data_IF_558981820422
#
_entry.id   IF_558981820422
#
_cell.length_a   1.000
_cell.length_b   1.000
_cell.length_c   1.000
_cell.angle_alpha   90.00
_cell.angle_beta   90.00
_cell.angle_gamma   90.00
#
_symmetry.space_group_name_H-M   'P 1'
#
loop_
_entity.id
_entity.type
_entity.pdbx_description
1 polymer ?
#
# COMPACT_ATOMS: atom_id res chain seq x y z
N UNK A 1 24.60 -91.87 -5.91
CA UNK A 1 24.10 -90.55 -6.31
C UNK A 1 24.93 -88.97 -6.05
N UNK A 2 25.92 -88.23 -6.55
CA UNK A 2 26.64 -87.99 -6.95
C UNK A 2 25.98 -85.87 -6.82
N UNK A 3 25.60 -85.86 -4.75
CA UNK A 3 25.19 -84.94 -4.54
C UNK A 3 25.88 -83.26 -5.01
N UNK A 4 27.41 -83.74 -5.13
CA UNK A 4 28.13 -82.44 -4.85
C UNK A 4 28.34 -81.38 -6.15
N UNK A 5 27.95 -82.27 -7.84
CA UNK A 5 27.50 -81.72 -8.78
C UNK A 5 26.36 -80.49 -8.99
N UNK A 6 25.45 -81.05 -8.28
CA UNK A 6 24.04 -80.41 -8.52
C UNK A 6 24.13 -79.00 -7.38
N UNK A 7 24.63 -78.77 -6.47
CA UNK A 7 24.89 -77.83 -5.70
C UNK A 7 25.77 -76.68 -6.08
N UNK A 8 26.62 -77.14 -6.77
CA UNK A 8 27.80 -76.22 -7.22
C UNK A 8 27.08 -75.66 -8.51
N UNK A 9 26.42 -76.05 -9.22
CA UNK A 9 25.23 -75.53 -10.52
C UNK A 9 24.13 -74.98 -9.31
N UNK A 10 23.37 -75.28 -8.27
CA UNK A 10 22.92 -74.22 -8.11
C UNK A 10 23.34 -72.95 -7.80
N UNK A 11 24.33 -73.14 -6.88
CA UNK A 11 25.06 -71.64 -6.28
C UNK A 11 25.24 -71.02 -7.50
N UNK A 12 25.91 -71.20 -8.61
CA UNK A 12 26.42 -70.62 -9.92
C UNK A 12 24.99 -69.77 -10.87
N UNK A 13 23.99 -70.37 -10.63
CA UNK A 13 22.86 -70.30 -11.01
C UNK A 13 22.13 -69.07 -10.26
N UNK A 14 22.18 -69.25 -8.63
CA UNK A 14 21.60 -68.48 -8.08
C UNK A 14 22.54 -66.85 -7.86
N UNK A 15 24.07 -66.93 -7.90
CA UNK A 15 24.65 -66.35 -8.30
C UNK A 15 24.19 -65.11 -9.49
N UNK A 16 24.44 -65.88 -10.67
CA UNK A 16 24.07 -65.38 -11.84
C UNK A 16 22.42 -64.69 -12.18
N UNK A 17 21.87 -65.32 -11.28
CA UNK A 17 20.49 -64.63 -11.07
C UNK A 17 20.02 -63.44 -10.56
N UNK A 18 20.88 -63.62 -9.42
CA UNK A 18 20.86 -62.18 -8.16
C UNK A 18 21.64 -61.20 -9.44
N UNK A 19 22.95 -61.74 -9.60
CA UNK A 19 23.54 -60.29 -10.59
C UNK A 19 22.41 -59.80 -11.64
N UNK A 20 22.09 -60.36 -12.49
CA UNK A 20 20.81 -59.92 -13.06
C UNK A 20 19.77 -59.17 -12.57
N UNK A 21 19.19 -59.33 -11.52
CA UNK A 21 18.25 -59.05 -10.91
C UNK A 21 18.72 -57.61 -10.10
N UNK A 22 20.07 -57.65 -9.79
CA UNK A 22 20.21 -56.75 -9.53
C UNK A 22 21.13 -55.18 -10.31
N UNK A 23 21.44 -55.79 -11.43
CA UNK A 23 21.93 -55.49 -12.69
C UNK A 23 20.55 -54.30 -12.86
N UNK A 24 19.43 -55.48 -12.94
CA UNK A 24 17.91 -54.94 -13.37
C UNK A 24 17.31 -53.96 -12.51
N UNK A 25 17.32 -53.76 -11.56
CA UNK A 25 16.88 -53.30 -10.61
C UNK A 25 17.78 -51.60 -10.22
N UNK A 26 19.35 -51.64 -10.51
CA UNK A 26 20.29 -50.43 -10.64
C UNK A 26 19.98 -49.61 -12.13
N UNK A 27 20.08 -49.92 -12.88
CA UNK A 27 19.57 -49.63 -14.39
C UNK A 27 17.95 -48.93 -14.45
N UNK A 28 17.04 -49.42 -13.53
CA UNK A 28 16.06 -49.01 -13.15
C UNK A 28 16.06 -48.07 -12.13
N UNK A 29 16.99 -47.52 -11.78
CA UNK A 29 17.26 -46.20 -11.04
C UNK A 29 17.62 -45.04 -11.49
N UNK A 30 16.87 -44.60 -12.37
CA UNK A 30 17.27 -44.18 -13.75
C UNK A 30 17.90 -42.72 -12.45
N UNK A 31 19.15 -41.83 -13.08
CA UNK A 31 20.34 -41.29 -12.54
C UNK A 31 18.83 -39.57 -12.29
N UNK A 32 18.93 -39.32 -11.24
CA UNK A 32 18.32 -38.33 -11.21
C UNK A 32 18.96 -37.06 -11.45
N UNK A 33 17.78 -36.19 -12.08
CA UNK A 33 17.90 -35.41 -13.22
C UNK A 33 19.81 -34.22 -13.07
N UNK A 34 20.45 -33.90 -13.58
CA UNK A 34 22.03 -33.21 -13.21
C UNK A 34 20.83 -31.96 -13.02
N UNK A 35 21.53 -30.82 -11.57
CA UNK A 35 20.68 -29.90 -11.76
C UNK A 35 21.02 -28.78 -12.63
N UNK A 36 20.35 -27.80 -12.74
CA UNK A 36 20.05 -27.01 -13.55
C UNK A 36 21.59 -26.14 -13.79
N UNK A 37 22.71 -25.73 -14.78
CA UNK A 37 23.74 -25.50 -14.79
C UNK A 37 23.45 -24.20 -13.96
N UNK A 38 23.76 -24.04 -12.29
CA UNK A 38 23.94 -22.89 -12.00
C UNK A 38 24.79 -21.85 -12.68
N UNK A 39 24.56 -20.34 -12.75
CA UNK A 39 25.66 -19.55 -13.50
C UNK A 39 26.85 -19.20 -12.35
N UNK A 40 28.20 -18.89 -12.66
CA UNK A 40 29.37 -18.62 -11.71
C UNK A 40 29.79 -18.55 -10.09
N UNK A 41 28.42 -18.79 -9.62
CA UNK A 41 28.43 -18.94 -8.24
C UNK A 41 27.50 -20.06 -7.84
N UNK A 42 26.82 -20.39 -8.59
CA UNK A 42 26.15 -22.32 -7.99
C UNK A 42 24.65 -21.26 -7.40
N UNK A 43 24.01 -19.85 -8.25
CA UNK A 43 22.76 -19.68 -8.48
C UNK A 43 22.23 -19.66 -9.36
N UNK A 44 20.74 -19.67 -9.43
CA UNK A 44 20.12 -19.45 -10.65
C UNK A 44 19.92 -17.58 -10.93
N UNK A 45 19.68 -17.47 -12.52
CA UNK A 45 19.54 -15.74 -12.72
C UNK A 45 18.97 -15.25 -11.44
N UNK A 46 17.24 -15.43 -11.30
CA UNK A 46 16.57 -14.66 -10.60
C UNK A 46 16.81 -14.99 -8.78
N UNK A 47 17.71 -15.94 -8.19
CA UNK A 47 18.64 -15.86 -7.32
C UNK A 47 19.54 -14.58 -7.15
N UNK A 48 20.47 -14.41 -8.06
CA UNK A 48 21.67 -13.70 -8.48
C UNK A 48 20.79 -12.69 -8.54
N UNK A 49 19.83 -12.46 -9.10
CA UNK A 49 19.42 -10.73 -9.24
C UNK A 49 19.15 -10.24 -7.74
N UNK A 50 18.24 -10.76 -7.03
CA UNK A 50 17.60 -10.79 -5.52
C UNK A 50 19.00 -10.63 -4.76
N UNK A 51 19.77 -11.80 -4.81
CA UNK A 51 21.06 -11.27 -3.91
C UNK A 51 21.58 -9.61 -4.40
N UNK A 52 22.25 -9.33 -5.43
CA UNK A 52 22.80 -7.92 -6.03
C UNK A 52 21.79 -7.16 -5.40
N UNK A 53 20.82 -6.95 -5.68
CA UNK A 53 19.77 -5.77 -5.14
C UNK A 53 19.67 -5.77 -3.43
N UNK A 54 19.67 -6.94 -2.65
CA UNK A 54 20.00 -7.21 -1.72
C UNK A 54 21.51 -6.28 -0.95
N UNK A 55 22.62 -6.85 -1.32
CA UNK A 55 23.62 -6.52 -1.60
C UNK A 55 23.77 -5.06 -1.84
N UNK A 56 23.61 -4.40 -3.13
CA UNK A 56 23.27 -2.77 -3.11
C UNK A 56 22.57 -1.96 -2.71
N UNK A 57 21.84 -2.19 -1.67
CA UNK A 57 20.68 -1.48 -1.43
C UNK A 57 20.04 -2.14 0.36
N UNK A 58 20.46 -3.22 0.76
CA UNK A 58 20.25 -3.24 1.83
C UNK A 58 20.56 -2.78 3.26
N UNK A 59 21.61 -2.05 2.71
CA UNK A 59 23.10 -1.17 3.89
C UNK A 59 21.99 -0.29 3.84
N UNK A 60 20.97 0.44 3.02
CA UNK A 60 19.98 1.73 2.86
C UNK A 60 18.19 1.50 3.93
N UNK A 61 17.97 0.64 3.82
CA UNK A 61 16.84 0.08 5.09
C UNK A 61 17.80 0.58 6.54
N UNK A 62 16.62 0.52 7.03
CA UNK A 62 17.09 0.98 8.60
C UNK A 62 15.80 0.40 9.85
N UNK A 63 16.38 -0.02 10.74
CA UNK A 63 15.51 -0.27 12.03
C UNK A 63 14.89 0.98 12.43
N UNK A 64 14.04 1.33 12.98
CA UNK A 64 13.11 2.40 13.50
C UNK A 64 12.36 1.95 14.81
N UNK A 65 13.79 2.39 15.60
CA UNK A 65 12.88 2.33 17.27
C UNK A 65 12.14 3.60 17.49
N UNK A 66 10.99 3.73 18.46
CA UNK A 66 10.23 4.46 18.60
C UNK A 66 10.26 4.21 20.62
N UNK A 67 10.24 5.39 21.44
CA UNK A 67 9.82 5.32 22.49
C UNK A 67 8.65 6.32 22.89
N UNK A 68 7.67 6.02 23.44
CA UNK A 68 6.51 7.07 23.64
C UNK A 68 6.43 7.49 24.83
N UNK A 69 5.81 8.94 24.79
CA UNK A 69 5.57 9.50 26.35
C UNK A 69 4.19 8.52 27.05
N UNK A 70 4.49 8.36 28.34
CA UNK A 70 4.15 7.28 29.16
C UNK A 70 2.19 8.51 29.24
N UNK A 71 1.70 7.91 29.21
CA UNK A 71 0.08 8.95 28.52
C UNK A 71 -0.20 9.03 30.33
N UNK A 72 -0.63 9.89 30.83
CA UNK A 72 -1.17 10.72 31.43
C UNK A 72 -2.29 10.13 31.82
N UNK A 73 -2.79 9.33 32.97
CA UNK A 73 -4.66 9.12 32.86
C UNK A 73 -5.04 9.97 33.59
N UNK A 74 -6.12 10.93 32.61
CA UNK A 74 -7.32 11.57 33.45
C UNK A 74 -7.61 10.91 35.01
N UNK A 75 -7.63 11.88 35.80
CA UNK A 75 -8.31 11.07 37.32
C UNK A 75 -9.45 12.28 37.76
N UNK A 76 -10.08 11.95 38.27
CA UNK A 76 -11.04 12.71 38.90
C UNK A 76 -10.57 13.80 40.18
N UNK A 77 -11.09 15.00 40.35
CA UNK A 77 -10.68 15.51 41.00
C UNK A 77 -10.16 14.69 42.70
N UNK A 78 -9.42 15.02 43.48
CA UNK A 78 -8.59 14.15 44.48
C UNK A 78 -8.62 12.84 44.98
N UNK A 79 -8.50 12.27 43.30
CA UNK A 79 -7.61 10.85 43.05
C UNK A 79 -6.05 11.23 42.08
N UNK A 80 -5.17 12.50 42.14
CA UNK A 80 -4.26 12.90 41.49
C UNK A 80 -2.86 12.01 42.21
N UNK A 81 -3.14 11.66 43.61
CA UNK A 81 -1.78 10.74 44.32
C UNK A 81 -1.83 9.34 43.42
N UNK A 82 -2.89 8.71 42.80
CA UNK A 82 -3.10 7.54 42.20
C UNK A 82 -2.00 7.59 41.09
N UNK A 83 -2.06 8.77 40.39
CA UNK A 83 -1.59 9.47 38.88
C UNK A 83 0.35 8.46 39.00
N UNK A 84 0.94 8.04 39.71
CA UNK A 84 1.87 7.76 39.29
C UNK A 84 2.09 6.20 39.48
N UNK A 85 0.97 5.87 39.64
CA UNK A 85 0.63 4.01 40.28
C UNK A 85 -0.26 3.86 39.17
N UNK A 86 -0.45 4.60 38.28
CA UNK A 86 -2.18 4.30 36.83
C UNK A 86 -1.24 4.55 35.60
N UNK A 87 -0.07 5.31 35.74
CA UNK A 87 1.05 5.51 34.46
C UNK A 87 1.42 4.24 33.16
N UNK A 88 0.51 4.18 32.28
CA UNK A 88 1.28 3.04 31.56
C UNK A 88 2.57 3.57 31.00
N UNK A 89 3.96 1.95 30.82
CA UNK A 89 5.12 2.39 31.10
C UNK A 89 4.74 2.92 29.52
N UNK A 90 6.05 3.63 29.30
CA UNK A 90 6.47 3.89 28.14
C UNK A 90 6.26 2.84 26.67
N UNK A 91 5.62 2.74 26.12
CA UNK A 91 5.99 1.58 24.98
C UNK A 91 6.67 1.90 24.17
N UNK A 92 7.00 0.52 23.46
CA UNK A 92 8.03 1.11 22.22
C UNK A 92 7.86 0.40 21.19
N UNK A 93 7.61 1.05 19.96
CA UNK A 93 7.26 0.70 18.78
C UNK A 93 8.43 0.37 17.86
N UNK A 94 8.31 -0.47 17.13
CA UNK A 94 9.66 -0.49 15.60
C UNK A 94 8.72 -1.20 14.51
N UNK A 95 9.81 -0.29 13.82
CA UNK A 95 9.38 -0.74 11.98
C UNK A 95 10.55 -0.74 11.38
N UNK A 96 10.28 -0.31 10.35
CA UNK A 96 11.68 -0.47 8.88
C UNK A 96 11.48 1.39 8.93
N UNK A 97 12.79 1.54 8.34
CA UNK A 97 12.28 2.85 6.71
C UNK A 97 13.68 2.66 5.87
N UNK A 98 14.00 3.52 4.90
CA UNK A 98 14.78 3.71 3.94
C UNK A 98 15.66 4.88 3.79
N UNK A 99 16.84 4.94 3.64
CA UNK A 99 17.70 6.54 3.22
C UNK A 99 17.29 6.96 2.01
N UNK A 100 16.90 8.27 1.09
CA UNK A 100 16.41 8.38 0.70
C UNK A 100 17.55 9.79 -0.28
N UNK A 101 18.52 10.19 0.67
CA UNK A 101 19.36 10.92 0.20
C UNK A 101 20.48 11.14 1.02
N UNK A 102 21.78 11.10 0.86
CA UNK A 102 22.82 11.61 1.09
C UNK A 102 22.86 12.67 2.33
N UNK A 103 21.72 13.18 2.36
CA UNK A 103 21.52 14.31 3.71
C UNK A 103 21.70 13.73 4.97
N UNK A 104 20.79 12.44 4.65
CA UNK A 104 20.41 11.86 5.95
C UNK A 104 18.74 11.36 6.03
N UNK A 105 17.90 12.43 5.08
CA UNK A 105 16.91 11.75 4.78
C UNK A 105 15.82 10.51 4.71
N UNK A 106 15.02 9.58 5.48
CA UNK A 106 14.74 8.17 5.45
C UNK A 106 13.11 8.41 5.28
N UNK A 107 12.83 7.72 4.60
CA UNK A 107 11.27 7.50 4.74
C UNK A 107 10.57 6.42 5.11
N UNK A 108 9.63 6.37 6.18
CA UNK A 108 9.00 5.44 6.84
C UNK A 108 6.84 5.84 6.86
N UNK A 109 6.70 5.00 7.68
CA UNK A 109 5.25 4.90 8.37
C UNK A 109 5.20 6.11 9.29
N UNK A 110 3.81 6.95 8.87
CA UNK A 110 3.59 7.91 10.08
C UNK A 110 3.32 6.75 11.25
N UNK A 111 2.71 6.17 11.07
CA UNK A 111 2.31 4.95 12.44
C UNK A 111 3.48 4.38 12.73
N UNK A 112 4.85 4.19 12.45
CA UNK A 112 5.86 3.77 13.03
C UNK A 112 6.03 5.34 13.84
N UNK A 113 6.10 6.17 13.81
CA UNK A 113 6.88 7.29 14.58
C UNK A 113 5.59 8.59 15.37
N UNK A 114 4.40 7.59 15.62
CA UNK A 114 3.11 8.69 15.88
C UNK A 114 3.30 8.17 17.67
N UNK A 115 3.04 9.87 18.18
CA UNK A 115 3.35 9.85 19.35
C UNK A 115 4.71 9.64 19.75
N UNK A 116 5.69 9.30 19.48
CA UNK A 116 7.24 9.07 19.51
C UNK A 116 7.89 10.75 20.26
N UNK A 117 8.44 10.30 21.25
CA UNK A 117 9.33 11.48 21.94
C UNK A 117 10.53 11.08 21.81
N UNK A 118 10.81 9.89 21.60
CA UNK A 118 12.76 9.84 20.94
C UNK A 118 11.95 8.83 19.63
N UNK A 119 13.04 9.35 18.37
CA UNK A 119 13.28 8.14 17.60
C UNK A 119 14.77 8.07 17.18
N UNK A 120 14.77 6.56 17.45
CA UNK A 120 16.51 6.65 16.92
C UNK A 120 15.80 4.90 15.59
N UNK A 121 17.58 5.45 14.94
CA UNK A 121 17.60 4.34 13.60
C UNK A 121 18.79 3.87 14.16
N UNK A 122 18.80 2.51 13.41
CA UNK A 122 19.96 1.49 13.05
C UNK A 122 20.19 1.35 11.77
N UNK A 123 21.23 1.48 11.40
CA UNK A 123 21.88 1.41 9.96
C UNK A 123 21.63 -0.82 9.94
N UNK A 124 21.87 -1.04 8.75
CA UNK A 124 22.02 -2.46 8.67
C UNK A 124 23.70 -2.79 8.99
N UNK A 125 23.70 -4.11 9.72
CA UNK A 125 25.28 -4.20 10.05
C UNK A 125 26.00 -3.19 10.67
N UNK A 126 25.26 -2.19 11.62
CA UNK A 126 26.03 -1.38 12.49
C UNK A 126 25.24 -1.69 13.69
N UNK A 127 25.87 -1.73 14.77
CA UNK A 127 25.29 -1.74 16.14
C UNK A 127 25.08 -0.63 17.00
N UNK A 128 25.14 0.76 15.71
CA UNK A 128 25.33 1.73 16.53
C UNK A 128 23.73 2.27 16.07
N UNK A 129 23.05 2.99 17.29
CA UNK A 129 21.85 3.97 17.36
C UNK A 129 22.17 5.00 17.19
N UNK A 130 21.35 5.68 16.50
CA UNK A 130 21.57 7.37 16.08
C UNK A 130 20.13 8.03 15.60
N UNK A 131 20.25 8.98 16.76
CA UNK A 131 18.62 9.98 16.83
C UNK A 131 18.60 10.37 15.55
N UNK A 132 17.38 10.14 15.64
CA UNK A 132 16.21 10.53 14.16
C UNK A 132 15.54 11.55 14.88
N UNK A 133 14.92 12.64 13.86
CA UNK A 133 13.70 13.56 14.44
C UNK A 133 12.52 13.35 13.02
N UNK A 134 11.82 13.44 13.49
CA UNK A 134 10.74 14.07 12.47
C UNK A 134 10.98 15.35 11.97
N UNK A 135 10.54 15.38 10.51
CA UNK A 135 11.26 16.61 9.89
C UNK A 135 9.66 17.20 9.07
N UNK A 136 8.89 15.80 8.43
CA UNK A 136 7.58 16.50 8.32
C UNK A 136 6.57 15.42 7.58
N UNK A 137 5.22 15.13 7.85
CA UNK A 137 4.52 13.73 7.77
C UNK A 137 3.31 14.24 7.06
N UNK A 138 3.19 13.12 6.32
CA UNK A 138 1.25 13.18 6.00
C UNK A 138 0.38 11.98 6.91
N UNK A 139 0.54 12.23 7.98
CA UNK A 139 -0.94 11.42 8.18
C UNK A 139 -1.95 10.46 7.21
N UNK A 140 -2.75 11.73 6.97
CA UNK A 140 -3.59 10.93 6.27
C UNK A 140 -3.79 9.68 4.97
N UNK A 141 -2.19 9.91 4.92
CA UNK A 141 -1.10 8.70 3.79
C UNK A 141 -0.42 7.86 4.41
N UNK A 142 -0.19 7.74 5.94
CA UNK A 142 0.44 6.78 6.20
C UNK A 142 2.28 7.58 6.27
N UNK A 143 2.28 8.56 6.21
CA UNK A 143 4.02 8.89 5.43
C UNK A 143 4.68 10.11 6.48
N UNK A 144 5.99 9.67 7.32
CA UNK A 144 7.02 10.18 7.53
C UNK A 144 8.08 10.29 7.22
N UNK A 145 8.27 11.90 7.25
CA UNK A 145 10.03 11.94 6.66
C UNK A 145 11.03 12.39 8.18
N UNK A 146 11.76 11.19 7.88
CA UNK A 146 13.11 11.41 9.26
C UNK A 146 14.30 12.25 8.39
N UNK A 147 14.83 12.72 9.95
CA UNK A 147 16.24 13.05 9.16
C UNK A 147 17.32 12.76 10.46
N UNK A 148 18.19 12.17 10.01
CA UNK A 148 18.91 11.16 10.88
C UNK A 148 20.49 12.20 10.56
N UNK A 149 21.55 12.27 11.31
CA UNK A 149 22.78 12.76 11.17
C UNK A 149 23.81 11.96 11.78
N UNK A 150 24.24 11.28 10.58
CA UNK A 150 24.90 9.81 10.79
C UNK A 150 25.75 10.08 9.30
N UNK A 151 27.34 9.18 9.43
CA UNK A 151 28.31 9.37 8.53
C UNK A 151 28.32 9.02 6.95
N UNK A 152 28.68 9.98 5.78
CA UNK A 152 28.00 9.86 4.66
C UNK A 152 28.24 8.63 3.92
N UNK A 153 28.66 7.45 4.77
CA UNK A 153 29.44 6.23 3.92
C UNK A 153 28.11 5.15 4.69
N UNK A 154 27.36 5.58 5.72
CA UNK A 154 26.26 4.93 6.05
C UNK A 154 25.61 5.20 5.35
N UNK A 155 25.06 6.42 4.62
CA UNK A 155 23.43 6.87 3.99
C UNK A 155 23.98 6.06 2.40
N UNK A 156 23.50 4.99 2.28
CA UNK A 156 23.26 4.75 1.06
C UNK A 156 21.58 4.79 0.64
N UNK A 157 21.28 5.60 -0.32
CA UNK A 157 20.26 5.83 -0.95
C UNK A 157 19.63 5.45 -1.59
N UNK A 158 17.90 4.93 -1.95
CA UNK A 158 17.50 4.09 -2.34
C UNK A 158 17.03 4.73 -3.63
N UNK A 159 16.84 4.46 -4.51
CA UNK A 159 16.50 4.93 -5.84
C UNK A 159 14.61 5.03 -5.75
N UNK A 160 14.32 5.85 -5.89
CA UNK A 160 12.68 6.30 -5.80
C UNK A 160 12.26 5.53 -7.62
N UNK A 161 11.71 4.77 -7.78
CA UNK A 161 11.28 4.55 -8.98
C UNK A 161 9.87 5.27 -9.54
N UNK A 162 9.46 4.47 -10.62
CA UNK A 162 8.03 4.94 -11.21
C UNK A 162 6.98 3.85 -10.62
N UNK A 163 6.01 4.28 -9.77
CA UNK A 163 5.14 3.34 -9.53
C UNK A 163 3.66 3.18 -10.51
N UNK A 164 3.64 4.56 -11.38
CA UNK A 164 2.59 4.13 -12.62
C UNK A 164 3.31 3.54 -13.50
N UNK A 165 3.90 2.50 -13.42
CA UNK A 165 4.55 1.99 -14.72
C UNK A 165 4.61 0.63 -14.14
N UNK A 166 4.03 0.06 -12.96
CA UNK A 166 3.94 -1.32 -12.30
C UNK A 166 3.11 -2.09 -12.95
N UNK A 167 3.32 -3.08 -13.34
CA UNK A 167 3.01 -4.24 -13.97
C UNK A 167 2.51 -5.34 -13.04
N UNK A 168 1.33 -6.30 -12.76
CA UNK A 168 1.00 -7.35 -12.10
C UNK A 168 1.57 -8.48 -12.85
N UNK A 169 2.69 -9.10 -11.61
CA UNK A 169 3.38 -10.15 -12.25
C UNK A 169 4.71 -9.92 -12.21
N UNK A 170 5.06 -8.84 -12.16
CA UNK A 170 6.56 -8.25 -11.90
C UNK A 170 6.77 -8.70 -10.58
N UNK A 171 8.53 -9.36 -10.62
CA UNK A 171 8.83 -9.64 -9.09
C UNK A 171 8.60 -7.89 -8.02
N UNK A 172 8.78 -8.51 -6.77
CA UNK A 172 8.60 -7.64 -5.84
C UNK A 172 9.30 -8.27 -4.76
N UNK A 173 10.30 -7.11 -4.14
CA UNK A 173 11.42 -7.55 -3.14
C UNK A 173 10.89 -7.16 -2.05
N UNK A 174 10.50 -7.41 -0.89
CA UNK A 174 10.34 -6.31 0.41
C UNK A 174 11.50 -6.47 1.33
N UNK A 175 11.89 -5.66 1.70
CA UNK A 175 13.00 -5.57 3.11
C UNK A 175 12.58 -5.02 4.40
N UNK A 176 13.21 -4.87 5.04
CA UNK A 176 12.89 -4.39 6.61
C UNK A 176 13.09 -5.28 7.75
N UNK A 177 12.76 -5.08 8.63
CA UNK A 177 13.59 -5.31 10.16
C UNK A 177 12.43 -5.96 10.98
N UNK A 178 11.74 -7.45 10.60
CA UNK A 178 11.22 -7.73 11.35
C UNK A 178 11.37 -8.42 12.69
N UNK A 179 10.86 -8.06 13.87
CA UNK A 179 10.34 -8.85 14.66
C UNK A 179 11.86 -8.51 15.80
N UNK A 180 12.52 -7.48 15.43
CA UNK A 180 14.18 -7.29 15.96
C UNK A 180 15.49 -8.11 15.26
N UNK A 181 14.77 -8.85 14.09
CA UNK A 181 15.63 -9.53 13.39
C UNK A 181 16.48 -8.35 12.46
N UNK A 182 17.91 -8.11 12.43
CA UNK A 182 18.72 -7.23 12.36
C UNK A 182 18.13 -6.78 10.73
N UNK A 183 17.87 -7.74 10.36
CA UNK A 183 17.25 -7.65 8.63
C UNK A 183 16.70 -8.71 7.57
N UNK A 184 15.70 -8.81 7.23
CA UNK A 184 14.91 -9.28 6.45
C UNK A 184 14.51 -9.21 5.07
N UNK A 185 14.70 -9.32 4.20
CA UNK A 185 14.29 -9.79 2.64
C UNK A 185 12.76 -10.96 2.69
N UNK A 186 12.21 -10.40 1.91
CA UNK A 186 11.07 -11.41 1.32
C UNK A 186 10.85 -11.21 0.12
N UNK A 187 10.07 -12.29 -0.89
CA UNK A 187 10.04 -12.05 -2.33
C UNK A 187 8.25 -12.27 -2.91
N UNK A 188 7.82 -11.96 -3.87
CA UNK A 188 6.97 -12.30 -4.45
C UNK A 188 6.95 -11.60 -5.32
N UNK A 189 5.73 -11.24 -6.16
CA UNK A 189 4.98 -10.51 -7.02
C UNK A 189 4.36 -9.04 -6.88
N UNK A 190 4.15 -8.06 -7.39
CA UNK A 190 3.13 -7.62 -7.78
C UNK A 190 1.57 -8.24 -7.83
N UNK A 191 0.75 -8.55 -6.97
CA UNK A 191 -0.27 -9.16 -7.25
C UNK A 191 -1.66 -9.09 -7.96
N UNK A 192 -1.52 -7.03 -7.52
CA UNK A 192 -2.21 -6.00 -8.01
C UNK A 192 -2.15 -4.66 -7.63
N UNK A 193 -2.77 -3.91 -8.68
CA UNK A 193 -2.71 -2.72 -8.29
C UNK A 193 -4.37 -2.66 -7.95
N UNK A 194 -4.76 -2.28 -6.96
CA UNK A 194 -6.03 -2.37 -6.55
C UNK A 194 -6.30 -1.12 -5.92
N UNK A 195 -7.40 -0.70 -6.14
CA UNK A 195 -8.31 0.06 -5.02
C UNK A 195 -7.80 -0.32 -3.23
N UNK A 196 -7.62 0.93 -2.52
CA UNK A 196 -6.97 0.29 -0.81
C UNK A 196 -8.56 0.06 0.04
N UNK A 197 -8.15 -0.88 0.01
CA UNK A 197 -9.12 -2.04 1.04
C UNK A 197 -9.30 -1.60 2.57
N UNK A 198 -8.39 -0.70 2.89
CA UNK A 198 -8.21 -0.03 4.03
C UNK A 198 -9.42 1.32 3.61
N UNK A 199 -9.82 1.52 2.52
CA UNK A 199 -10.92 2.74 2.35
C UNK A 199 -12.06 2.33 2.28
N UNK A 200 -12.37 1.20 2.71
CA UNK A 200 -13.88 0.78 3.13
C UNK A 200 -14.13 1.77 4.47
N UNK A 201 -14.81 2.43 4.19
CA UNK A 201 -15.17 3.47 5.42
C UNK A 201 -14.51 4.23 5.50
N UNK A 202 -13.38 4.94 4.55
CA UNK A 202 -12.37 5.84 4.27
C UNK A 202 -13.49 6.87 3.51
N UNK A 203 -14.09 8.10 3.69
CA UNK A 203 -14.91 8.76 2.95
C UNK A 203 -14.27 9.74 1.95
N UNK A 204 -12.52 9.73 2.77
CA UNK A 204 -11.78 10.99 1.97
C UNK A 204 -10.97 10.56 0.57
N UNK A 205 -10.90 9.28 0.18
CA UNK A 205 -10.55 8.72 -0.74
C UNK A 205 -9.38 9.12 -1.00
N UNK A 206 -8.80 9.93 0.24
CA UNK A 206 -6.81 9.79 -0.20
C UNK A 206 -5.80 8.95 -0.53
N UNK A 207 -5.91 7.84 -0.35
CA UNK A 207 -5.11 6.60 -1.08
C UNK A 207 -6.10 6.02 -2.02
N UNK A 208 -6.26 6.34 -3.32
CA UNK A 208 -6.77 5.72 -4.33
C UNK A 208 -6.86 4.27 -4.26
N UNK A 209 -5.08 4.21 -4.89
CA UNK A 209 -4.76 2.48 -5.03
C UNK A 209 -3.58 2.24 -4.35
N UNK A 210 -3.46 1.23 -4.14
CA UNK A 210 -2.39 0.64 -3.28
C UNK A 210 -2.09 -1.03 -4.26
N UNK A 211 -0.22 -0.61 -4.24
CA UNK A 211 0.29 -2.00 -4.77
C UNK A 211 0.15 -3.20 -3.41
N UNK A 212 -0.46 -4.10 -4.30
CA UNK A 212 -0.77 -5.60 -3.48
C UNK A 212 0.61 -6.44 -4.06
N UNK A 213 0.81 -7.21 -2.96
CA UNK A 213 2.02 -8.42 -3.38
C UNK A 213 1.71 -9.54 -2.14
N UNK A 214 2.29 -10.60 -2.82
CA UNK A 214 2.32 -11.89 -1.71
C UNK A 214 4.27 -12.30 -1.29
N UNK A 215 5.02 -10.63 -0.94
CA UNK A 215 6.13 -10.66 -0.93
C UNK A 215 5.51 -10.90 0.69
N UNK A 216 6.13 -11.67 1.44
CA UNK A 216 5.62 -11.72 3.07
C UNK A 216 6.04 -10.21 3.86
N UNK A 217 5.00 -9.79 4.07
CA UNK A 217 4.70 -8.17 4.95
C UNK A 217 3.97 -8.47 5.90
N UNK A 218 5.03 -8.81 7.45
CA UNK A 218 4.86 -9.13 8.83
C UNK A 218 5.09 -7.41 9.66
N UNK A 219 4.29 -7.61 10.55
CA UNK A 219 4.94 -6.42 11.58
C UNK A 219 6.53 -6.21 11.99
N UNK A 220 7.22 -5.44 11.43
CA UNK A 220 8.35 -4.73 11.36
C UNK A 220 9.09 -4.54 9.99
N UNK A 221 8.41 -4.93 9.05
CA UNK A 221 8.65 -4.40 7.48
C UNK A 221 7.93 -3.21 7.32
N UNK A 222 6.76 -2.82 8.27
CA UNK A 222 5.74 -1.23 7.83
C UNK A 222 7.19 -0.35 7.53
N UNK A 223 6.86 0.99 6.60
CA UNK A 223 7.95 1.71 6.17
C UNK A 223 9.10 1.59 5.61
N UNK A 224 9.23 0.08 5.45
CA UNK A 224 10.25 -0.48 4.84
C UNK A 224 10.20 -0.53 3.59
N UNK A 225 11.27 -0.73 2.27
CA UNK A 225 11.03 -0.68 0.83
C UNK A 225 10.17 -1.75 -0.17
N UNK A 226 9.54 -1.57 -1.03
CA UNK A 226 8.94 -2.17 -1.87
C UNK A 226 9.95 -2.37 -3.02
N UNK A 227 10.80 -3.34 -3.19
CA UNK A 227 11.99 -3.03 -4.88
C UNK A 227 11.41 -3.34 -5.82
N UNK A 228 11.34 -3.45 -7.21
CA UNK A 228 11.32 -3.96 -8.20
C UNK A 228 12.60 -4.99 -8.45
N UNK A 229 12.59 -5.31 -9.79
CA UNK A 229 13.75 -6.32 -10.15
C UNK A 229 14.98 -5.16 -10.71
N UNK A 230 14.80 -3.95 -10.83
CA UNK A 230 16.17 -2.51 -10.96
C UNK A 230 16.76 -2.28 -9.02
N UNK A 231 16.19 -3.17 -7.78
CA UNK A 231 15.97 -2.49 -6.86
C UNK A 231 15.94 -0.85 -6.88
N UNK A 232 14.98 -0.33 -7.87
CA UNK A 232 14.60 0.86 -7.03
C UNK A 232 12.96 0.97 -6.24
N UNK A 233 12.60 1.86 -5.73
CA UNK A 233 11.65 1.30 -4.84
C UNK A 233 10.11 1.80 -5.50
N UNK A 234 9.00 0.81 -4.98
CA UNK A 234 7.81 1.11 -6.27
C UNK A 234 7.03 1.35 -5.26
N UNK A 235 7.43 1.15 -4.05
CA UNK A 235 6.30 1.43 -2.28
C UNK A 235 6.78 1.91 -1.23
N UNK A 236 6.23 1.68 -0.09
CA UNK A 236 6.49 1.69 1.07
C UNK A 236 5.70 1.03 1.60
N UNK A 237 5.98 -0.26 1.79
CA UNK A 237 5.67 -1.52 2.81
C UNK A 237 4.81 -0.91 3.82
N UNK A 238 3.41 -1.36 3.67
CA UNK A 238 2.29 -1.05 4.94
C UNK A 238 1.39 -2.39 5.27
N UNK A 239 0.88 -2.69 6.47
CA UNK A 239 0.39 -3.28 7.11
C UNK A 239 -1.55 -2.89 7.09
N UNK A 240 -1.88 -2.80 5.79
CA UNK A 240 -3.44 -2.39 5.19
C UNK A 240 -4.34 -3.53 5.39
N UNK A 241 -3.87 -4.52 5.63
CA UNK A 241 -5.20 -5.55 5.93
C UNK A 241 -4.18 -6.75 6.72
N UNK A 242 -4.92 -6.99 7.84
CA UNK A 242 -4.25 -8.57 8.27
C UNK A 242 -6.09 -8.53 8.78
N UNK A 243 -7.06 -9.94 8.73
CA UNK A 243 -8.05 -9.94 9.47
C UNK A 243 -7.62 -10.26 10.88
N UNK A 244 -8.41 -9.70 11.54
CA UNK A 244 -7.66 -9.91 12.65
C UNK A 244 -8.77 -11.51 13.19
N UNK A 245 -8.12 -12.49 13.10
CA UNK A 245 -8.37 -13.26 13.82
C UNK A 245 -8.51 -13.18 14.77
N UNK A 246 -9.41 -14.25 15.84
CA UNK A 246 -9.39 -14.39 17.45
C UNK A 246 -8.24 -14.38 17.94
N UNK A 247 -7.82 -14.03 18.83
CA UNK A 247 -6.67 -14.26 20.04
C UNK A 247 -5.32 -14.37 19.18
N UNK A 248 -4.92 -13.37 18.42
CA UNK A 248 -3.43 -13.62 18.12
C UNK A 248 -2.77 -12.14 17.78
N UNK A 249 -1.90 -12.06 17.29
CA UNK A 249 -1.11 -11.32 16.89
C UNK A 249 -1.58 -11.15 14.80
N UNK A 250 -1.33 -10.32 14.29
CA UNK A 250 -1.86 -10.19 12.72
C UNK A 250 -0.68 -10.96 12.51
N UNK A 251 -1.10 -11.90 11.33
CA UNK A 251 -0.30 -13.15 10.85
C UNK A 251 -0.61 -12.92 9.57
N UNK A 252 0.78 -12.74 8.56
CA UNK A 252 0.94 -12.81 7.35
C UNK A 252 -0.19 -14.03 6.48
N UNK A 253 -0.96 -13.34 5.37
CA UNK A 253 -2.30 -14.64 5.13
C UNK A 253 -1.84 -14.46 3.54
N UNK A 254 -0.52 -14.46 2.52
CA UNK A 254 -0.26 -14.29 1.54
C UNK A 254 -0.99 -12.78 0.93
N UNK A 255 -0.99 -11.78 1.93
CA UNK A 255 -1.54 -10.69 1.37
C UNK A 255 -1.12 -9.37 2.07
N UNK A 256 0.11 -8.74 1.39
CA UNK A 256 0.64 -7.45 1.72
C UNK A 256 0.41 -6.28 0.85
N UNK A 257 0.40 -5.18 1.58
CA UNK A 257 0.19 -3.66 0.56
C UNK A 257 1.46 -2.82 0.98
N UNK A 258 1.83 -2.05 -0.20
CA UNK A 258 2.70 -0.95 -0.13
C UNK A 258 2.04 0.42 -0.74
N UNK A 259 2.17 1.31 -0.25
CA UNK A 259 1.81 2.86 -0.82
C UNK A 259 2.91 3.04 -2.10
N UNK A 260 2.11 3.19 -2.75
CA UNK A 260 2.85 3.87 -4.48
C UNK A 260 3.77 4.67 -3.96
N UNK A 261 5.03 5.12 -4.81
CA UNK A 261 6.13 5.66 -4.21
C UNK A 261 5.65 6.97 -5.27
N UNK A 262 4.89 7.05 -6.24
CA UNK A 262 5.04 8.03 -7.01
C UNK A 262 4.42 9.25 -6.47
N UNK A 263 2.94 8.47 -5.23
CA UNK A 263 1.94 9.69 -4.30
C UNK A 263 3.05 10.19 -3.58
N UNK A 264 3.89 9.06 -2.64
CA UNK A 264 5.19 10.26 -2.03
C UNK A 264 5.54 11.35 -2.35
N UNK A 265 6.05 10.84 -3.71
CA UNK A 265 6.98 11.94 -4.39
C UNK A 265 6.51 13.29 -4.46
N UNK A 266 4.82 13.37 -4.45
CA UNK A 266 4.45 14.12 -4.99
C UNK A 266 4.19 15.22 -3.59
N UNK A 267 4.43 15.10 -2.11
CA UNK A 267 4.70 15.77 -0.60
C UNK A 267 5.97 15.36 -0.51
N UNK A 268 6.58 14.80 -0.98
CA UNK A 268 8.24 14.78 -0.72
C UNK A 268 8.88 16.40 -0.25
N UNK A 269 8.38 17.33 -1.18
CA UNK A 269 8.92 18.83 -1.26
C UNK A 269 8.35 19.51 -0.09
N UNK A 270 6.86 19.20 0.75
CA UNK A 270 6.10 20.10 1.62
C UNK A 270 6.97 18.97 2.78
N UNK A 271 6.97 17.62 2.88
CA UNK A 271 7.56 17.16 3.89
C UNK A 271 8.75 17.44 4.69
N UNK A 272 10.12 18.01 3.21
CA UNK A 272 11.24 18.52 3.37
C UNK A 272 11.18 19.50 3.98
N UNK A 273 10.49 20.13 3.93
CA UNK A 273 10.10 22.14 4.36
C UNK A 273 9.20 22.11 5.81
N UNK A 274 9.16 20.51 6.04
CA UNK A 274 8.83 20.84 7.77
C UNK A 274 7.59 20.35 8.06
N UNK A 275 6.53 20.67 6.70
CA UNK A 275 5.35 20.49 7.01
C UNK A 275 4.91 18.87 7.16
N UNK A 276 3.79 19.36 8.08
CA UNK A 276 2.58 18.38 8.68
C UNK A 276 1.11 18.23 7.71
N UNK A 277 1.14 17.73 7.05
CA UNK A 277 0.02 17.90 5.81
C UNK A 277 -1.12 17.62 6.64
N UNK A 278 -2.64 18.25 6.31
CA UNK A 278 -3.45 17.27 6.74
C UNK A 278 -4.34 17.09 5.52
N UNK A 279 -5.61 16.10 5.89
CA UNK A 279 -6.52 15.52 4.94
C UNK A 279 -6.98 16.32 3.76
N UNK A 280 -7.39 17.78 4.23
CA UNK A 280 -7.76 19.02 3.28
C UNK A 280 -6.58 19.13 2.25
N UNK A 281 -5.52 19.43 2.93
CA UNK A 281 -4.00 20.33 2.10
C UNK A 281 -3.85 19.25 0.66
N UNK A 282 -3.97 17.56 1.19
CA UNK A 282 -3.71 16.67 0.24
C UNK A 282 -5.20 16.75 -0.92
N UNK A 283 -6.33 16.51 -0.51
CA UNK A 283 -7.69 16.88 -1.02
C UNK A 283 -7.58 17.82 -1.89
N UNK A 284 -6.85 19.41 -1.64
CA UNK A 284 -6.79 20.58 -2.20
C UNK A 284 -5.27 20.31 -3.49
N UNK A 285 -4.98 19.75 -3.07
CA UNK A 285 -3.26 19.23 -4.14
C UNK A 285 -3.70 17.90 -5.29
N UNK A 286 -4.72 17.32 -5.29
CA UNK A 286 -5.55 16.40 -6.02
C UNK A 286 -6.25 17.13 -7.54
N UNK A 287 -6.09 16.80 -8.56
CA UNK A 287 -7.06 16.86 -9.70
C UNK A 287 -8.83 16.74 -9.19
N UNK A 288 -9.20 17.92 -9.72
CA UNK A 288 -10.69 17.40 -9.05
C UNK A 288 -11.56 18.67 -10.19
N UNK A 289 -13.08 17.97 -10.38
CA UNK A 289 -13.72 18.63 -11.65
C UNK A 289 -14.38 20.12 -11.00
N UNK A 290 -14.29 20.54 -10.06
CA UNK A 290 -15.21 22.07 -9.66
C UNK A 290 -16.36 21.55 -9.44
N UNK A 291 -16.55 20.60 -8.54
CA UNK A 291 -18.27 20.40 -8.36
C UNK A 291 -19.01 20.46 -7.42
N UNK A 292 -20.17 20.47 -6.50
CA UNK A 292 -20.50 20.26 -5.76
C UNK A 292 -22.00 18.76 -5.94
N UNK A 293 -21.71 17.74 -4.82
CA UNK A 293 -22.21 16.60 -5.72
C UNK A 293 -22.88 16.40 -4.20
N UNK A 294 -24.25 15.74 -4.63
CA UNK A 294 -25.35 15.03 -3.53
C UNK A 294 -25.50 13.62 -4.31
N UNK A 295 -25.11 12.40 -3.51
CA UNK A 295 -25.45 11.15 -3.99
C UNK A 295 -27.46 11.14 -4.11
N UNK A 296 -27.86 10.54 -5.41
CA UNK A 296 -29.25 10.48 -5.36
C UNK A 296 -30.07 9.19 -4.09
N UNK A 297 -28.62 8.44 -3.65
CA UNK A 297 -29.64 7.73 -2.70
C UNK A 297 -29.64 8.71 -0.82
N UNK A 298 -29.23 10.11 -1.26
CA UNK A 298 -29.99 10.77 -0.33
C UNK A 298 -31.60 11.11 -0.22
N UNK A 299 -32.34 11.08 -1.62
CA UNK A 299 -33.07 11.51 -2.62
C UNK A 299 -34.21 10.83 -1.85
N UNK A 300 -35.42 10.64 -0.92
CA UNK A 300 -36.58 10.12 -1.25
C UNK A 300 -36.90 9.59 -2.68
N UNK A 301 -37.36 8.77 -2.79
CA UNK A 301 -37.92 8.06 -3.73
C UNK A 301 -38.79 8.85 -4.36
N UNK A 302 -40.45 9.05 -3.65
CA UNK A 302 -41.07 10.20 -4.12
C UNK A 302 -40.63 11.69 -4.75
N UNK A 303 -39.54 12.02 -4.17
CA UNK A 303 -38.78 13.08 -5.21
C UNK A 303 -37.91 12.43 -6.07
N UNK A 304 -37.63 11.84 -6.08
CA UNK A 304 -36.59 10.85 -7.69
C UNK A 304 -37.35 10.63 -8.53
N UNK A 305 -38.93 10.29 -7.93
CA UNK A 305 -40.33 9.80 -9.03
C UNK A 305 -41.01 11.45 -9.35
N UNK A 306 -40.92 12.28 -8.68
CA UNK A 306 -41.48 13.47 -9.22
C UNK A 306 -41.07 14.21 -10.29
N UNK A 307 -39.44 14.00 -10.29
CA UNK A 307 -38.73 14.72 -10.88
C UNK A 307 -38.07 13.97 -11.70
N UNK A 308 -38.51 12.59 -12.01
CA UNK A 308 -38.30 11.84 -13.12
C UNK A 308 -36.66 11.77 -13.38
N UNK A 309 -35.79 11.77 -11.79
CA UNK A 309 -34.57 11.44 -11.65
C UNK A 309 -33.95 10.10 -11.38
N UNK A 310 -32.85 9.73 -11.99
CA UNK A 310 -32.30 8.14 -11.80
C UNK A 310 -32.97 7.38 -10.65
N UNK A 311 -32.12 6.31 -10.47
CA UNK A 311 -32.35 5.44 -9.01
C UNK A 311 -30.85 6.04 -8.35
N UNK A 312 -29.99 5.80 -9.11
CA UNK A 312 -28.57 6.44 -8.51
C UNK A 312 -28.23 7.08 -9.37
N UNK A 313 -26.78 7.71 -8.76
CA UNK A 313 -26.17 8.75 -9.48
C UNK A 313 -25.28 9.75 -8.58
N UNK A 314 -24.77 10.89 -8.80
CA UNK A 314 -24.26 11.99 -8.09
C UNK A 314 -24.87 12.77 -8.88
N UNK A 315 -26.06 13.90 -7.63
CA UNK A 315 -26.81 14.88 -8.43
C UNK A 315 -25.55 16.16 -8.38
N UNK A 316 -25.27 16.88 -9.39
CA UNK A 316 -24.43 18.34 -9.00
C UNK A 316 -25.49 19.08 -8.46
N UNK A 317 -25.06 20.11 -7.97
CA UNK A 317 -25.30 20.82 -6.34
C UNK A 317 -25.18 22.27 -7.04
N UNK A 318 -23.57 21.97 -7.43
CA UNK A 318 -22.59 23.70 -8.08
C UNK A 318 -21.78 23.25 -8.80
N UNK A 319 -21.75 23.77 -10.05
CA UNK A 319 -20.63 24.05 -10.92
C UNK A 319 -19.35 24.95 -10.66
N UNK A 320 -18.50 24.89 -10.27
CA UNK A 320 -17.30 26.47 -10.05
C UNK A 320 -16.85 26.91 -11.29
N UNK A 321 -16.72 27.76 -11.12
CA UNK A 321 -16.64 29.32 -12.64
C UNK A 321 -15.17 28.87 -12.82
N UNK A 322 -14.90 28.75 -14.08
CA UNK A 322 -13.26 27.94 -14.40
C UNK A 322 -13.22 26.93 -14.16
N UNK A 323 -13.87 26.47 -13.92
CA UNK A 323 -13.75 25.04 -13.62
C UNK A 323 -13.56 23.52 -14.77
N UNK A 324 -13.25 22.66 -14.89
CA UNK A 324 -12.96 21.75 -15.88
C UNK A 324 -14.31 21.17 -16.29
N UNK A 325 -15.41 21.12 -15.13
CA UNK A 325 -16.49 20.79 -14.99
C UNK A 325 -17.60 22.02 -16.09
N UNK A 326 -17.22 23.09 -15.90
CA UNK A 326 -17.81 24.44 -16.47
C UNK A 326 -17.65 24.43 -17.63
N UNK A 327 -16.31 24.58 -18.21
CA UNK A 327 -15.58 24.07 -19.16
C UNK A 327 -16.76 22.98 -20.10
N UNK A 328 -16.28 21.84 -19.62
CA UNK A 328 -17.20 20.60 -20.45
C UNK A 328 -18.29 20.98 -20.26
N UNK A 329 -19.07 21.48 -19.92
CA UNK A 329 -20.53 21.94 -20.16
C UNK A 329 -21.68 21.20 -18.93
N UNK A 330 -20.69 20.48 -17.75
CA UNK A 330 -22.12 20.77 -17.10
C UNK A 330 -22.63 21.17 -15.95
N UNK A 331 -24.14 21.13 -16.04
CA UNK A 331 -25.04 22.03 -15.45
C UNK A 331 -25.40 21.96 -14.16
N UNK A 332 -25.60 22.94 -12.91
CA UNK A 332 -25.96 23.00 -11.87
C UNK A 332 -27.55 23.03 -11.51
N UNK A 333 -28.03 22.52 -11.36
CA UNK A 333 -29.83 23.00 -11.31
C UNK A 333 -30.03 24.21 -10.70
N UNK A 334 -31.86 24.71 -11.57
CA UNK A 334 -32.01 26.02 -11.94
C UNK A 334 -33.34 25.50 -10.63
N UNK A 335 -33.57 24.74 -9.84
CA UNK A 335 -34.78 24.26 -9.43
C UNK A 335 -34.45 23.61 -7.82
N UNK A 336 -34.97 23.49 -7.19
CA UNK A 336 -34.61 23.15 -5.47
C UNK A 336 -35.51 22.41 -4.58
N UNK A 337 -35.63 21.27 -3.95
CA UNK A 337 -36.50 21.03 -2.99
C UNK A 337 -35.59 20.70 -1.72
N UNK A 338 -36.52 20.77 -0.91
CA UNK A 338 -35.21 20.10 0.57
C UNK A 338 -35.82 18.70 0.99
N UNK A 339 -34.49 18.26 1.58
CA UNK A 339 -34.90 16.96 1.76
C UNK A 339 -34.49 16.92 3.22
N UNK A 340 -34.73 16.17 4.29
CA UNK A 340 -34.33 15.91 5.48
C UNK A 340 -33.08 14.70 5.53
N UNK A 341 -32.22 14.72 6.31
CA UNK A 341 -30.97 13.99 6.92
C UNK A 341 -31.75 13.00 7.32
N UNK A 342 -30.83 11.88 7.64
CA UNK A 342 -30.93 11.09 9.07
C UNK A 342 -30.60 11.94 10.06
N UNK A 343 -29.49 12.69 10.59
CA UNK A 343 -29.50 13.06 11.52
C UNK A 343 -30.39 14.43 11.89
N UNK A 344 -31.46 14.72 11.54
CA UNK A 344 -32.20 15.54 11.56
C UNK A 344 -32.32 16.88 10.52
N UNK A 345 -31.54 17.06 10.30
CA UNK A 345 -30.72 18.25 9.70
C UNK A 345 -31.97 18.25 7.73
N UNK A 346 -31.76 19.54 7.64
CA UNK A 346 -32.66 19.96 6.23
C UNK A 346 -31.90 20.49 5.50
N UNK A 347 -31.69 19.79 4.42
CA UNK A 347 -31.11 20.47 3.60
C UNK A 347 -31.41 20.56 2.02
N UNK A 348 -31.28 21.54 1.60
CA UNK A 348 -31.79 21.97 -0.09
C UNK A 348 -30.36 21.51 -0.74
N UNK A 349 -31.39 20.85 -2.05
CA UNK A 349 -30.72 19.89 -2.98
C UNK A 349 -31.58 20.30 -4.16
N UNK A 350 -30.76 19.99 -5.62
CA UNK A 350 -31.63 20.64 -6.76
C UNK A 350 -31.97 19.54 -7.62
N UNK A 351 -33.05 19.72 -8.18
CA UNK A 351 -33.89 18.49 -8.96
C UNK A 351 -34.01 18.76 -10.31
N UNK A 352 -33.24 19.40 -10.88
CA UNK A 352 -33.46 19.62 -12.76
C UNK A 352 -31.84 20.14 -12.92
N UNK A 353 -31.08 19.92 -12.22
CA UNK A 353 -29.28 19.51 -12.84
C UNK A 353 -28.79 18.37 -13.38
N UNK A 354 -27.66 18.32 -13.60
CA UNK A 354 -26.94 17.14 -14.49
C UNK A 354 -26.92 16.19 -13.17
N UNK A 355 -26.88 15.10 -13.30
CA UNK A 355 -26.67 14.12 -12.36
C UNK A 355 -25.45 13.03 -13.15
N UNK A 356 -24.25 12.67 -12.58
CA UNK A 356 -23.09 12.03 -12.69
C UNK A 356 -23.71 10.63 -12.35
N UNK A 357 -23.70 9.80 -14.16
CA UNK A 357 -24.08 8.01 -13.63
C UNK A 357 -22.52 7.14 -14.00
N UNK A 358 -22.04 7.38 -14.27
CA UNK A 358 -20.89 6.75 -14.18
C UNK A 358 -19.25 7.36 -14.68
N UNK A 359 -18.52 7.27 -14.68
CA UNK A 359 -16.99 7.75 -14.63
C UNK A 359 -15.86 7.05 -15.25
N UNK A 360 -15.72 6.97 -16.46
CA UNK A 360 -14.93 5.93 -17.57
C UNK A 360 -15.09 4.12 -17.12
N UNK A 361 -16.75 3.94 -16.90
CA UNK A 361 -17.36 3.05 -17.30
C UNK A 361 -17.50 2.63 -15.41
N UNK A 362 -17.21 3.58 -14.53
CA UNK A 362 -17.26 2.98 -13.32
C UNK A 362 -18.64 3.75 -12.18
N UNK A 363 -19.88 2.89 -12.67
CA UNK A 363 -21.31 3.49 -12.04
C UNK A 363 -20.61 4.51 -10.64
N UNK A 364 -21.51 5.36 -10.85
CA UNK A 364 -20.98 6.52 -9.59
C UNK A 364 -22.74 6.28 -8.31
N UNK A 365 -22.13 5.67 -7.10
CA UNK A 365 -23.27 5.92 -6.52
C UNK A 365 -22.71 6.57 -5.42
N UNK A 366 -21.60 7.20 -4.80
CA UNK A 366 -20.95 7.66 -4.24
C UNK A 366 -19.76 8.81 -4.71
N UNK A 367 -19.46 9.49 -3.61
CA UNK A 367 -18.17 10.73 -4.08
C UNK A 367 -17.08 10.10 -4.09
N UNK A 368 -16.61 9.00 -3.57
CA UNK A 368 -15.43 7.95 -2.70
C UNK A 368 -15.34 8.04 -4.37
N UNK A 369 -15.98 6.60 -5.03
CA UNK A 369 -16.14 6.42 -6.24
C UNK A 369 -15.82 7.26 -7.43
N UNK A 370 -16.17 8.69 -7.44
CA UNK A 370 -15.63 9.30 -8.28
C UNK A 370 -14.15 9.88 -8.08
N UNK A 371 -14.18 9.88 -6.68
CA UNK A 371 -13.01 10.74 -6.56
C UNK A 371 -11.35 9.24 -6.77
N UNK A 372 -11.77 8.44 -6.66
CA UNK A 372 -11.09 6.90 -6.98
C UNK A 372 -10.32 7.58 -8.27
N UNK A 373 -11.67 7.69 -9.31
CA UNK A 373 -11.45 7.92 -11.15
C UNK A 373 -10.73 9.05 -11.14
N UNK A 374 -11.05 9.91 -10.30
CA UNK A 374 -10.11 10.99 -11.06
C UNK A 374 -8.79 11.28 -9.82
N UNK A 375 -8.55 10.21 -9.01
CA UNK A 375 -7.18 9.92 -8.69
C UNK A 375 -6.34 9.30 -9.48
N UNK A 376 -7.06 8.25 -10.10
CA UNK A 376 -6.44 7.36 -10.92
C UNK A 376 -5.87 7.81 -12.12
N UNK A 377 -6.35 9.39 -12.49
CA UNK A 377 -5.82 9.59 -13.89
C UNK A 377 -4.54 10.30 -13.81
N UNK A 378 -3.29 10.46 -15.00
CA UNK A 378 -2.68 10.68 -15.26
C UNK A 378 -3.56 12.51 -15.50
N UNK A 379 -1.64 13.33 -15.35
CA UNK A 379 -2.14 14.86 -15.15
C UNK A 379 -2.57 14.77 -16.98
N UNK A 380 -3.75 15.60 -17.33
CA UNK A 380 -4.15 16.31 -18.21
C UNK A 380 -4.45 14.66 -18.81
N UNK A 381 -5.40 13.79 -18.42
CA UNK A 381 -6.12 12.88 -18.90
C UNK A 381 -7.44 13.10 -18.70
N UNK A 382 -8.76 12.97 -19.88
CA UNK A 382 -9.47 13.01 -19.49
C UNK A 382 -10.24 12.02 -18.91
N UNK A 383 -11.46 12.56 -18.09
CA UNK A 383 -12.36 11.15 -17.53
C UNK A 383 -13.48 11.53 -18.39
N UNK A 384 -14.20 10.38 -18.69
CA UNK A 384 -15.11 10.29 -19.61
C UNK A 384 -16.51 9.99 -18.44
N UNK A 385 -17.89 11.28 -18.26
CA UNK A 385 -18.66 11.27 -17.74
C UNK A 385 -19.71 10.74 -18.26
N UNK A 386 -20.63 9.59 -17.74
CA UNK A 386 -21.81 9.28 -18.13
C UNK A 386 -23.26 10.34 -17.34
N UNK A 387 -23.63 11.11 -18.40
CA UNK A 387 -24.39 12.11 -17.20
C UNK A 387 -25.55 12.21 -17.92
N UNK A 388 -26.58 12.09 -16.95
CA UNK A 388 -27.97 12.56 -17.08
C UNK A 388 -28.07 13.74 -16.95
N UNK A 389 -29.18 14.51 -18.24
CA UNK A 389 -29.80 15.70 -17.99
C UNK A 389 -30.79 15.63 -18.76
N UNK A 390 -32.02 15.63 -17.66
CA UNK A 390 -33.59 15.99 -18.44
C UNK A 390 -34.34 15.41 -18.85
N UNK A 391 -34.03 13.57 -18.40
CA UNK A 391 -34.59 12.55 -19.20
C UNK A 391 -33.21 11.77 -20.35
N UNK A 392 -32.50 12.66 -20.86
CA UNK A 392 -31.50 12.15 -21.50
C UNK A 392 -30.25 11.58 -21.25
N UNK A 393 -29.63 10.91 -21.76
CA UNK A 393 -28.25 10.54 -21.48
C UNK A 393 -26.61 11.13 -22.57
N UNK A 394 -25.99 11.57 -21.67
CA UNK A 394 -24.88 12.09 -22.41
C UNK A 394 -23.06 11.89 -22.20
N UNK A 395 -22.56 11.84 -22.72
CA UNK A 395 -20.95 11.58 -22.43
C UNK A 395 -20.77 13.05 -22.91
N UNK A 396 -19.68 13.72 -21.49
CA UNK A 396 -18.99 14.83 -21.17
C UNK A 396 -17.36 14.09 -21.08
N UNK A 397 -16.43 14.56 -21.69
CA UNK A 397 -15.10 14.50 -21.22
C UNK A 397 -14.52 15.70 -21.09
N UNK A 398 -14.05 15.30 -19.50
CA UNK A 398 -13.61 16.55 -18.34
C UNK A 398 -12.03 16.04 -18.23
N UNK A 399 -11.05 17.25 -18.12
CA UNK A 399 -9.61 17.25 -17.87
C UNK A 399 -9.58 17.66 -15.88
N UNK A 400 -9.70 16.76 -15.15
CA UNK A 400 -9.63 16.89 -13.93
C UNK A 400 -8.27 17.78 -13.75
N UNK A 401 -8.46 18.87 -12.38
CA UNK A 401 -7.31 19.91 -12.62
C UNK A 401 -6.92 20.56 -11.05
N UNK A 402 -5.78 20.41 -10.69
CA UNK A 402 -5.53 20.95 -9.36
C UNK A 402 -6.51 22.47 -9.34
N UNK A 403 -7.39 22.36 -8.89
CA UNK A 403 -8.03 23.71 -8.09
C UNK A 403 -7.48 25.04 -7.16
N UNK A 404 -6.91 26.14 -7.38
CA UNK A 404 -6.35 26.97 -6.42
C UNK A 404 -7.26 27.26 -5.75
#
# INVERSE_FOLDING_TARGET
>A
MNLGRSFAGFLALSALAGAVLWWGLSDGQGRAPAPAPAGDQGLLEYERNTVEIVERYGDGVVYVSVVTRPQSVQLPPGFEFFAPFLQAPPQQGTGSGFVIDKEGYILTNYHVVEGASRITVKFHNDPKEYRARLVGAAPPLDVALLKVDAPKDRLVPLVLGDSDRIRVGQKAIAMGNPFGLEFTVTQGIVSAIRENPGAIGDESGLVPQVIQTDAAINPGNSGGPLLNSRGEVMGINTAIFTPTGQFGAAQFAGVGFALPINLVKQYLPALKAGKTLTAEEIAKSRPRLGVTLIPLSAYSERLRAQYGLPEDGLAVQEVEKGSPAERAGLKPPSRFAYIQLPSGETLQVGVDGDVLLEADGVPLTSIVQLRQVLYAKKPGEAVALKVWRQGKTLTLRVVPQVLR
#
